data_IF_940800984608
#
_entry.id   IF_940800984608
#
_cell.length_a   1.000
_cell.length_b   1.000
_cell.length_c   1.000
_cell.angle_alpha   90.00
_cell.angle_beta   90.00
_cell.angle_gamma   90.00
#
_symmetry.space_group_name_H-M   'P 1'
#
loop_
_entity.id
_entity.type
_entity.pdbx_description
1 polymer ?
#
# COMPACT_ATOMS: atom_id res chain seq x y z
N UNK A 1 9.79 -41.87 5.70
CA UNK A 1 10.12 -40.88 6.26
C UNK A 1 10.02 -39.61 4.99
N UNK A 2 9.11 -39.22 4.72
CA UNK A 2 8.91 -37.70 4.31
C UNK A 2 9.34 -36.47 4.77
N UNK A 3 10.57 -36.02 3.65
CA UNK A 3 11.31 -35.04 4.05
C UNK A 3 10.54 -34.09 5.58
N UNK A 4 11.03 -33.87 6.04
CA UNK A 4 10.36 -32.36 7.03
C UNK A 4 10.72 -30.90 6.23
N UNK A 5 11.78 -30.98 5.80
CA UNK A 5 12.28 -29.50 5.21
C UNK A 5 11.44 -29.02 3.99
N UNK A 6 10.59 -29.90 3.84
CA UNK A 6 10.23 -29.37 2.03
C UNK A 6 8.84 -28.70 2.48
N UNK A 7 8.07 -28.73 3.93
CA UNK A 7 6.65 -28.20 4.15
C UNK A 7 7.20 -26.40 4.90
N UNK A 8 8.76 -26.14 4.71
CA UNK A 8 8.79 -24.83 4.60
C UNK A 8 9.13 -24.24 3.41
N UNK A 9 9.30 -24.52 2.62
CA UNK A 9 9.94 -23.80 1.41
C UNK A 9 8.25 -22.94 0.83
N UNK A 10 8.85 -21.93 0.44
CA UNK A 10 7.93 -21.58 -0.86
C UNK A 10 8.03 -22.47 -1.85
N UNK A 11 6.47 -22.97 -2.37
CA UNK A 11 6.66 -23.68 -3.71
C UNK A 11 6.49 -23.18 -4.98
N UNK A 12 5.49 -21.77 -4.78
CA UNK A 12 5.24 -21.04 -5.82
C UNK A 12 4.94 -19.47 -5.11
N UNK A 13 5.05 -18.71 -6.62
CA UNK A 13 4.86 -16.97 -6.09
C UNK A 13 3.54 -16.47 -6.13
N UNK A 14 2.68 -16.65 -5.68
CA UNK A 14 1.19 -15.48 -6.17
C UNK A 14 1.26 -14.03 -5.96
N UNK A 15 0.61 -14.06 -7.39
CA UNK A 15 0.07 -12.78 -7.85
C UNK A 15 -1.27 -12.14 -7.25
N UNK A 16 -1.37 -12.64 -6.45
CA UNK A 16 -2.78 -12.02 -5.12
C UNK A 16 -1.87 -11.44 -4.32
N UNK A 17 -2.27 -10.47 -4.01
CA UNK A 17 -1.94 -9.21 -3.01
C UNK A 17 -3.23 -9.12 -2.45
N UNK A 18 -3.12 -7.94 -1.03
CA UNK A 18 -4.07 -7.47 -0.50
C UNK A 18 -3.44 -5.93 0.03
N UNK A 19 -4.62 -5.43 0.67
CA UNK A 19 -4.39 -4.29 1.38
C UNK A 19 -5.67 -4.50 2.90
N UNK A 20 -4.86 -4.31 3.85
CA UNK A 20 -5.49 -4.08 5.04
C UNK A 20 -6.73 -3.00 5.28
N UNK A 21 -8.07 -3.00 6.09
CA UNK A 21 -8.82 -2.12 5.74
C UNK A 21 -9.09 -1.81 7.61
N UNK A 22 -10.32 -1.49 7.78
CA UNK A 22 -10.87 -1.60 9.38
C UNK A 22 -11.37 -2.39 9.50
N UNK A 23 -11.05 -3.05 10.54
CA UNK A 23 -11.78 -4.32 10.72
C UNK A 23 -12.20 -5.34 9.48
N UNK A 24 -10.56 -5.36 8.74
CA UNK A 24 -10.90 -6.40 7.38
C UNK A 24 -9.76 -5.96 6.61
N UNK A 25 -9.88 -6.80 5.82
CA UNK A 25 -9.08 -7.41 3.96
C UNK A 25 -9.58 -7.52 3.13
N UNK A 26 -9.09 -6.57 2.21
CA UNK A 26 -9.50 -6.55 0.86
C UNK A 26 -8.20 -7.60 0.16
N UNK A 27 -8.27 -8.62 -0.74
CA UNK A 27 -7.94 -9.27 -1.13
C UNK A 27 -7.98 -9.12 -2.88
N UNK A 28 -6.84 -8.88 -3.55
CA UNK A 28 -6.91 -9.00 -5.34
C UNK A 28 -6.39 -10.16 -5.82
N UNK A 29 -6.66 -11.05 -6.39
CA UNK A 29 -6.33 -11.89 -7.29
C UNK A 29 -6.60 -11.61 -9.03
N UNK A 30 -6.38 -12.29 -9.71
CA UNK A 30 -6.26 -12.02 -11.30
C UNK A 30 -7.53 -11.82 -11.88
N UNK A 31 -8.44 -11.90 -11.55
CA UNK A 31 -9.98 -11.81 -12.14
C UNK A 31 -11.00 -11.77 -10.97
N UNK A 32 -10.50 -11.64 -9.83
CA UNK A 32 -11.25 -11.68 -8.69
C UNK A 32 -10.84 -10.72 -7.89
N UNK A 33 -11.96 -9.50 -6.93
CA UNK A 33 -11.35 -8.94 -5.61
C UNK A 33 -12.57 -9.16 -4.89
N UNK A 34 -11.75 -9.41 -3.58
CA UNK A 34 -12.97 -9.40 -2.51
C UNK A 34 -12.23 -9.08 -1.85
N UNK A 35 -13.90 -7.91 -0.37
CA UNK A 35 -13.83 -7.76 0.53
C UNK A 35 -14.32 -8.24 1.87
N UNK A 36 -13.67 -8.66 2.44
CA UNK A 36 -14.14 -9.76 4.11
C UNK A 36 -13.71 -8.26 5.29
N UNK A 37 -14.84 -8.15 5.83
CA UNK A 37 -14.50 -7.03 6.96
C UNK A 37 -15.47 -7.89 8.04
N UNK A 38 -14.83 -7.73 9.29
CA UNK A 38 -15.16 -8.22 10.40
C UNK A 38 -16.61 -7.01 10.88
N UNK A 39 -17.79 -7.49 11.54
CA UNK A 39 -19.12 -6.55 12.32
C UNK A 39 -19.58 -7.55 13.32
N UNK A 40 -19.94 -7.14 14.26
CA UNK A 40 -21.27 -7.68 15.14
C UNK A 40 -21.39 -8.99 14.94
N UNK A 41 -22.02 -9.56 13.35
CA UNK A 41 -22.79 -10.59 13.32
C UNK A 41 -22.14 -11.61 12.68
N UNK A 42 -20.56 -11.36 12.78
CA UNK A 42 -19.87 -12.00 11.86
C UNK A 42 -18.96 -11.32 11.03
N UNK A 43 -18.99 -12.18 9.69
CA UNK A 43 -18.39 -11.45 8.81
C UNK A 43 -19.21 -11.36 7.45
N UNK A 44 -18.79 -10.20 6.78
CA UNK A 44 -19.24 -9.34 5.70
C UNK A 44 -18.43 -9.72 4.68
N UNK A 45 -19.09 -10.49 3.30
CA UNK A 45 -18.03 -10.64 2.39
C UNK A 45 -18.84 -10.02 1.01
N UNK A 46 -17.96 -9.54 0.12
CA UNK A 46 -18.07 -9.05 -0.85
C UNK A 46 -17.31 -9.03 -2.36
N UNK A 47 -17.43 -10.00 -3.42
CA UNK A 47 -16.78 -10.31 -4.53
C UNK A 47 -17.15 -9.50 -5.20
N UNK A 48 -16.05 -9.34 -6.61
CA UNK A 48 -16.18 -8.12 -7.46
C UNK A 48 -15.35 -9.04 -8.93
N UNK A 49 -15.75 -9.14 -9.89
CA UNK A 49 -14.85 -9.29 -11.04
C UNK A 49 -13.92 -8.43 -11.40
N UNK A 50 -12.57 -8.38 -11.56
CA UNK A 50 -11.26 -7.72 -12.13
C UNK A 50 -11.19 -7.57 -13.35
N UNK A 51 -11.12 -6.57 -14.00
CA UNK A 51 -10.51 -7.20 -15.79
C UNK A 51 -9.64 -6.66 -15.79
N UNK A 52 -8.52 -7.24 -16.06
CA UNK A 52 -7.18 -6.64 -16.18
C UNK A 52 -6.54 -5.52 -17.24
N UNK A 53 -5.78 -4.91 -16.77
CA UNK A 53 -5.50 -3.72 -17.74
C UNK A 53 -5.35 -3.28 -19.49
N UNK A 54 -4.65 -4.94 -19.27
CA UNK A 54 -4.48 -5.29 -20.97
C UNK A 54 -5.39 -5.39 -21.85
N UNK A 55 -6.84 -6.12 -20.98
CA UNK A 55 -7.94 -6.48 -21.69
C UNK A 55 -8.89 -5.22 -21.87
N UNK A 56 -8.38 -3.81 -21.21
CA UNK A 56 -9.20 -2.71 -21.25
C UNK A 56 -8.27 -1.86 -22.18
N UNK A 57 -7.02 -1.95 -22.73
CA UNK A 57 -6.91 -1.38 -23.51
C UNK A 57 -4.62 -1.94 -23.30
N UNK A 58 -4.31 -2.07 -24.59
CA UNK A 58 -2.81 -2.71 -24.73
C UNK A 58 -1.77 -2.04 -23.79
N UNK A 59 -2.32 -0.29 -24.24
CA UNK A 59 -1.33 0.76 -23.84
C UNK A 59 -1.56 0.91 -22.45
N UNK A 60 -2.36 0.54 -21.42
CA UNK A 60 -2.33 0.32 -20.15
C UNK A 60 -1.45 -0.51 -19.75
N UNK A 61 -1.20 -1.44 -20.27
CA UNK A 61 0.20 -2.67 -20.35
C UNK A 61 1.66 -2.33 -20.46
N UNK A 62 1.69 -1.15 -20.70
CA UNK A 62 3.11 -0.77 -21.41
C UNK A 62 4.15 -0.27 -20.19
N UNK A 63 5.09 -0.51 -20.08
CA UNK A 63 6.09 -0.58 -19.02
C UNK A 63 5.87 1.59 -18.75
N UNK A 64 5.85 1.55 -17.71
CA UNK A 64 5.61 2.23 -16.94
C UNK A 64 4.30 3.04 -16.75
N UNK A 65 3.26 3.02 -18.20
CA UNK A 65 2.41 3.42 -17.66
C UNK A 65 1.45 2.36 -16.87
N UNK A 66 2.12 1.29 -16.96
CA UNK A 66 0.97 0.23 -16.43
C UNK A 66 1.44 0.47 -14.82
N UNK A 67 2.26 1.01 -14.17
CA UNK A 67 2.84 1.25 -13.02
C UNK A 67 2.00 2.49 -11.94
N UNK A 68 1.95 3.47 -13.23
CA UNK A 68 1.22 4.82 -12.75
C UNK A 68 -0.25 4.26 -12.92
N UNK A 69 -1.09 3.99 -13.72
CA UNK A 69 -2.53 3.04 -14.04
C UNK A 69 -2.82 2.35 -12.56
N UNK A 70 -1.77 1.57 -12.36
CA UNK A 70 -2.25 0.49 -11.26
C UNK A 70 -1.76 1.04 -10.13
N UNK A 71 -0.81 1.71 -9.84
CA UNK A 71 -0.81 3.03 -8.46
C UNK A 71 -2.29 3.66 -8.37
N UNK A 72 -2.56 4.23 -9.62
CA UNK A 72 -4.01 5.29 -9.46
C UNK A 72 -5.10 4.27 -8.96
N UNK A 73 -4.86 3.11 -9.18
CA UNK A 73 -6.59 1.84 -9.27
C UNK A 73 -6.09 1.31 -8.16
N UNK A 74 -5.28 1.41 -7.92
CA UNK A 74 -4.77 0.72 -6.16
C UNK A 74 -5.56 1.99 -5.09
N UNK A 75 -5.19 3.33 -5.56
CA UNK A 75 -5.66 4.19 -4.93
C UNK A 75 -6.94 4.28 -4.48
N UNK A 76 -7.82 4.39 -5.68
CA UNK A 76 -9.07 4.56 -5.85
C UNK A 76 -9.98 3.27 -5.84
N UNK A 77 -9.64 1.85 -5.72
CA UNK A 77 -9.95 0.84 -4.82
C UNK A 77 -9.56 0.60 -3.37
N UNK A 78 -8.82 1.17 -3.05
CA UNK A 78 -8.36 1.29 -1.67
C UNK A 78 -9.50 2.46 -0.88
N UNK A 79 -9.67 3.20 -1.45
CA UNK A 79 -10.19 4.25 -0.53
C UNK A 79 -12.01 3.74 -0.46
N UNK A 80 -12.65 3.22 -1.94
CA UNK A 80 -13.65 2.09 -2.22
C UNK A 80 -13.62 1.00 -0.83
N UNK A 81 -12.63 0.46 -0.58
CA UNK A 81 -13.07 -0.19 0.30
C UNK A 81 -12.49 -0.18 1.61
N UNK A 82 -11.91 0.87 1.64
CA UNK A 82 -11.58 1.40 3.52
C UNK A 82 -13.00 2.21 3.79
N UNK A 83 -13.57 2.78 2.78
CA UNK A 83 -15.18 3.49 3.08
C UNK A 83 -16.55 2.35 3.36
N UNK A 84 -16.24 1.48 2.41
CA UNK A 84 -16.80 0.28 2.78
C UNK A 84 -16.43 -0.49 4.19
N UNK A 85 -15.84 -0.90 4.64
CA UNK A 85 -15.48 -1.09 5.50
C UNK A 85 -15.60 -0.58 6.75
N UNK A 86 -15.61 0.87 6.99
CA UNK A 86 -15.64 1.81 7.87
C UNK A 86 -17.60 1.46 8.18
N UNK A 87 -18.21 1.49 7.33
CA UNK A 87 -19.74 1.27 6.88
C UNK A 87 -20.05 -0.15 7.71
N UNK A 88 -19.27 -0.95 7.57
CA UNK A 88 -19.89 -2.12 8.70
C UNK A 88 -19.30 -2.13 9.64
N UNK A 89 -18.59 -0.78 10.29
CA UNK A 89 -18.26 -0.68 11.61
C UNK A 89 -19.50 -0.86 12.79
N UNK A 90 -19.78 -1.28 13.68
CA UNK A 90 -20.81 -1.11 14.98
C UNK A 90 -21.26 0.25 14.72
N UNK A 91 -21.68 0.68 15.71
CA UNK A 91 -22.15 2.50 15.74
C UNK A 91 -21.16 3.05 16.88
N UNK A 92 -21.00 1.61 18.21
CA UNK A 92 -20.04 2.13 19.17
C UNK A 92 -18.65 2.72 18.78
N UNK A 93 -18.29 2.16 17.70
CA UNK A 93 -17.07 2.07 17.07
C UNK A 93 -16.99 3.34 15.76
N UNK A 94 -17.62 3.96 15.35
CA UNK A 94 -18.16 4.87 14.51
C UNK A 94 -17.79 6.63 15.03
N UNK A 95 -16.94 7.08 14.37
CA UNK A 95 -16.73 8.52 14.53
C UNK A 95 -18.01 9.51 14.55
N UNK A 96 -18.28 10.25 15.53
CA UNK A 96 -19.23 11.23 15.62
C UNK A 96 -18.85 12.13 14.78
N UNK A 97 -19.82 12.25 13.17
CA UNK A 97 -20.10 13.53 12.80
C UNK A 97 -19.25 14.77 13.00
N UNK A 98 -18.26 15.53 12.44
CA UNK A 98 -17.88 16.78 12.75
C UNK A 98 -18.90 17.76 12.21
N UNK A 99 -18.60 19.04 12.85
CA UNK A 99 -18.91 20.02 12.42
C UNK A 99 -19.59 20.24 10.39
N UNK A 100 -18.77 19.84 9.88
CA UNK A 100 -18.49 20.04 8.16
C UNK A 100 -19.15 18.81 7.54
N UNK A 101 -18.90 17.83 8.82
CA UNK A 101 -19.78 16.10 8.11
C UNK A 101 -21.57 16.60 8.41
N UNK A 102 -21.67 17.02 9.21
CA UNK A 102 -23.17 17.73 9.64
C UNK A 102 -23.61 18.84 8.91
N UNK A 103 -22.99 19.96 8.33
CA UNK A 103 -22.83 21.28 7.13
C UNK A 103 -23.39 20.35 5.83
N UNK A 104 -22.43 19.50 5.75
CA UNK A 104 -22.74 18.95 4.39
C UNK A 104 -23.85 17.68 4.42
N UNK A 105 -24.19 17.16 5.28
CA UNK A 105 -25.21 16.25 4.98
C UNK A 105 -26.44 16.76 5.46
N UNK A 106 -26.89 17.89 6.22
CA UNK A 106 -27.51 19.11 6.16
C UNK A 106 -27.99 19.74 4.80
N UNK A 107 -27.15 19.87 3.48
CA UNK A 107 -27.17 20.65 2.24
C UNK A 107 -27.60 19.51 1.40
N UNK A 108 -27.04 18.04 0.98
CA UNK A 108 -26.76 17.76 0.22
C UNK A 108 -27.49 16.19 0.87
N UNK A 109 -28.10 15.46 -0.85
CA UNK A 109 -28.35 13.82 -0.48
C UNK A 109 -27.63 12.91 0.43
N UNK A 110 -27.95 11.96 1.17
CA UNK A 110 -26.86 11.20 1.61
C UNK A 110 -25.81 10.66 1.08
N UNK A 111 -26.39 10.17 0.25
CA UNK A 111 -25.11 9.49 -0.98
C UNK A 111 -24.30 10.42 -1.42
N UNK A 112 -24.64 11.80 -1.81
CA UNK A 112 -23.92 12.93 -2.41
C UNK A 112 -23.29 13.68 -1.34
N UNK A 113 -23.66 13.44 0.14
CA UNK A 113 -22.94 13.95 1.07
C UNK A 113 -21.83 12.92 1.56
N UNK A 114 -21.87 11.74 1.61
CA UNK A 114 -21.06 10.87 1.41
C UNK A 114 -19.94 10.59 0.46
N UNK A 115 -20.10 10.93 -0.45
CA UNK A 115 -19.19 11.21 -1.99
C UNK A 115 -18.58 12.40 -1.87
N UNK A 116 -18.99 13.82 -1.38
CA UNK A 116 -18.07 14.84 -0.91
C UNK A 116 -17.44 14.66 0.09
N UNK A 117 -17.96 14.00 1.15
CA UNK A 117 -16.76 13.84 2.32
C UNK A 117 -15.60 13.27 2.20
N UNK A 118 -15.85 12.00 1.38
CA UNK A 118 -14.92 11.20 1.06
C UNK A 118 -13.79 11.76 0.17
N UNK A 119 -14.36 12.68 -0.77
CA UNK A 119 -13.74 13.72 -2.00
C UNK A 119 -12.94 14.43 -1.70
N UNK A 120 -13.54 15.32 -0.05
CA UNK A 120 -12.78 16.10 0.35
C UNK A 120 -11.36 15.71 1.14
N UNK A 121 -11.68 14.28 1.64
CA UNK A 121 -10.47 13.65 2.60
C UNK A 121 -9.26 13.31 1.75
N UNK A 122 -9.60 12.43 0.66
CA UNK A 122 -8.59 12.49 -0.22
C UNK A 122 -8.03 13.03 -0.81
N UNK A 123 -8.77 14.45 -0.90
CA UNK A 123 -8.04 15.34 -1.45
C UNK A 123 -6.89 16.05 -0.70
N UNK A 124 -7.41 16.28 0.55
CA UNK A 124 -6.53 16.95 1.81
C UNK A 124 -5.80 15.99 2.08
N UNK A 125 -6.17 14.35 1.71
CA UNK A 125 -4.72 13.77 2.15
C UNK A 125 -3.87 13.71 0.92
N UNK A 126 -4.09 13.82 -0.10
CA UNK A 126 -2.84 14.26 -0.93
C UNK A 126 -2.64 15.07 -1.25
N UNK A 127 -3.04 16.64 -0.71
CA UNK A 127 -2.18 17.81 -1.01
C UNK A 127 -1.49 17.64 0.30
N UNK A 128 -1.76 16.77 1.63
CA UNK A 128 -1.04 16.91 2.74
C UNK A 128 0.21 15.77 2.72
N UNK A 129 0.24 14.56 1.42
CA UNK A 129 1.31 13.94 1.37
C UNK A 129 1.96 14.34 0.01
N UNK A 130 1.71 15.40 -0.82
CA UNK A 130 2.75 16.02 -1.65
C UNK A 130 3.40 17.45 -0.98
N UNK A 131 2.91 17.70 0.46
CA UNK A 131 3.52 18.83 0.98
C UNK A 131 4.39 18.42 1.75
N UNK A 132 4.18 17.08 2.77
CA UNK A 132 4.88 16.85 3.86
C UNK A 132 6.64 16.11 2.95
N UNK A 133 6.11 15.00 2.12
CA UNK A 133 7.24 14.23 0.85
C UNK A 133 7.37 14.91 -0.04
N UNK A 134 7.25 16.22 -0.93
CA UNK A 134 7.78 16.81 -2.43
C UNK A 134 7.86 18.00 -1.88
N UNK A 135 7.16 18.82 -1.40
CA UNK A 135 7.82 20.16 -0.86
C UNK A 135 8.19 20.74 -0.04
N UNK A 136 7.70 20.28 1.37
CA UNK A 136 8.38 20.64 2.69
C UNK A 136 10.03 20.06 2.51
N UNK A 137 10.61 19.33 2.17
CA UNK A 137 11.71 19.03 2.02
C UNK A 137 12.51 20.44 0.93
N UNK A 138 12.39 20.50 -0.05
CA UNK A 138 12.83 21.30 -0.79
C UNK A 138 12.62 22.80 -0.25
N UNK A 139 11.76 22.89 -0.43
CA UNK A 139 11.35 24.43 0.77
C UNK A 139 12.25 24.30 1.38
N UNK A 140 12.47 23.56 2.71
CA UNK A 140 13.04 23.66 3.97
C UNK A 140 14.82 24.28 3.47
N UNK A 141 15.27 23.14 2.62
CA UNK A 141 16.63 23.06 2.34
C UNK A 141 17.01 24.21 1.37
N UNK A 142 16.07 25.13 0.79
CA UNK A 142 16.21 25.93 -0.39
C UNK A 142 16.20 27.76 0.58
N UNK A 143 15.86 27.33 2.17
CA UNK A 143 15.98 28.29 3.22
C UNK A 143 17.49 28.63 3.11
N UNK A 144 18.48 27.74 3.08
CA UNK A 144 19.38 27.77 3.39
C UNK A 144 20.43 27.94 2.36
N UNK A 145 20.65 29.34 2.18
CA UNK A 145 21.90 29.47 0.74
C UNK A 145 23.16 29.05 0.61
N UNK A 146 24.18 28.41 1.68
CA UNK A 146 24.95 27.95 1.42
C UNK A 146 24.84 26.26 0.81
N UNK A 147 23.92 26.09 1.43
CA UNK A 147 23.59 24.44 0.62
C UNK A 147 23.00 24.46 -0.85
N UNK A 148 21.80 25.27 -0.97
CA UNK A 148 21.11 25.54 -2.08
C UNK A 148 22.33 26.21 -3.50
N UNK A 149 23.66 26.46 -3.00
CA UNK A 149 24.43 26.77 -3.90
C UNK A 149 25.03 25.74 -4.35
N UNK A 150 25.48 24.56 -3.60
CA UNK A 150 26.27 23.53 -3.95
C UNK A 150 24.64 22.65 -4.70
N UNK A 151 24.64 22.43 -5.69
CA UNK A 151 23.61 21.17 -6.28
C UNK A 151 23.59 19.80 -5.23
N UNK A 152 24.87 19.53 -5.22
CA UNK A 152 24.58 17.75 -5.02
C UNK A 152 24.38 18.17 -3.15
N UNK A 153 24.72 18.69 -2.68
CA UNK A 153 24.57 19.23 -1.00
C UNK A 153 23.04 19.45 -0.61
N UNK A 154 22.43 20.19 -1.75
CA UNK A 154 20.95 20.22 -1.95
C UNK A 154 20.22 19.24 -1.92
N UNK A 155 20.46 18.29 -2.98
CA UNK A 155 20.02 17.38 -3.27
C UNK A 155 20.06 16.29 -2.11
N UNK A 156 21.37 16.33 -1.28
CA UNK A 156 21.57 15.22 -0.34
C UNK A 156 20.58 15.58 0.69
N UNK A 157 20.62 17.07 1.15
CA UNK A 157 20.08 17.12 2.23
C UNK A 157 18.51 16.89 2.10
N UNK A 158 17.93 17.30 0.84
CA UNK A 158 16.43 17.33 0.41
C UNK A 158 16.11 15.52 0.61
N UNK A 159 17.55 15.00 0.34
CA UNK A 159 16.56 13.33 0.47
C UNK A 159 16.73 12.94 1.92
N UNK A 160 17.57 13.10 2.60
CA UNK A 160 18.02 12.93 4.52
C UNK A 160 16.70 13.41 5.00
N UNK A 161 16.10 14.78 4.80
CA UNK A 161 15.49 15.66 5.28
C UNK A 161 14.22 14.20 5.20
N UNK A 162 13.76 14.35 3.57
CA UNK A 162 12.36 13.16 3.75
C UNK A 162 12.39 11.94 3.92
N UNK A 163 13.96 11.49 4.29
CA UNK A 163 13.20 10.21 5.28
C UNK A 163 13.34 10.47 6.25
N UNK A 164 14.06 11.46 7.00
CA UNK A 164 13.57 11.44 8.39
C UNK A 164 12.18 12.28 8.09
N UNK A 165 11.37 12.94 7.36
CA UNK A 165 10.19 12.72 7.71
C UNK A 165 8.86 11.97 7.60
N UNK A 166 9.43 10.97 6.50
CA UNK A 166 8.91 9.83 6.00
C UNK A 166 8.85 8.60 7.69
N UNK A 167 10.13 8.58 8.07
CA UNK A 167 10.08 7.68 9.15
C UNK A 167 9.18 8.30 10.05
N UNK A 168 9.46 9.66 10.82
CA UNK A 168 8.93 10.23 12.07
C UNK A 168 7.33 10.03 11.44
N UNK A 169 6.54 10.50 10.94
CA UNK A 169 5.27 10.31 9.63
C UNK A 169 4.70 8.47 10.16
N UNK A 170 5.85 7.69 9.84
CA UNK A 170 5.27 6.19 10.06
C UNK A 170 5.07 5.85 11.45
N UNK A 171 5.69 5.99 12.29
CA UNK A 171 6.20 6.15 13.63
C UNK A 171 5.15 6.92 14.43
N UNK A 172 4.90 7.97 14.02
CA UNK A 172 3.70 8.47 14.87
C UNK A 172 2.35 7.89 14.77
N UNK A 173 2.05 7.62 12.98
CA UNK A 173 0.92 6.58 12.87
C UNK A 173 0.84 5.16 13.40
N UNK A 174 1.77 4.62 13.59
CA UNK A 174 2.30 3.32 13.93
C UNK A 174 1.82 3.02 15.88
N UNK A 175 1.58 4.96 16.37
CA UNK A 175 1.50 4.39 17.92
C UNK A 175 -0.27 4.64 18.18
N UNK A 176 -0.79 5.10 17.21
CA UNK A 176 -1.68 5.47 16.52
C UNK A 176 -2.77 4.00 16.91
N UNK A 177 -4.19 3.89 17.99
CA UNK A 177 -4.84 2.60 18.37
C UNK A 177 -5.58 1.64 17.26
N UNK A 178 -6.02 2.63 16.22
CA UNK A 178 -6.59 2.26 14.95
C UNK A 178 -5.69 1.57 13.79
N UNK A 179 -4.67 1.93 14.12
CA UNK A 179 -3.50 1.97 13.02
C UNK A 179 -2.84 0.53 13.54
N UNK A 180 -2.53 0.64 14.25
CA UNK A 180 -2.10 -0.91 15.25
C UNK A 180 -2.89 -1.77 15.07
N UNK A 181 -4.49 -2.06 14.71
CA UNK A 181 -5.12 -3.06 14.19
C UNK A 181 -4.99 -3.11 13.05
N UNK A 182 -5.08 -1.85 12.25
CA UNK A 182 -4.77 -2.15 10.70
C UNK A 182 -3.53 -2.58 10.55
N UNK A 183 -2.62 -2.36 10.97
CA UNK A 183 -1.75 -3.16 10.87
C UNK A 183 -1.46 -4.72 11.38
N UNK A 184 -2.43 -4.97 12.54
CA UNK A 184 -2.46 -6.43 12.85
C UNK A 184 -3.16 -7.26 11.56
N UNK A 185 -4.28 -6.34 10.51
CA UNK A 185 -4.74 -7.00 9.52
C UNK A 185 -3.56 -7.07 8.30
N UNK A 186 -2.81 -6.31 8.39
CA UNK A 186 -1.38 -6.18 7.34
C UNK A 186 -0.71 -7.59 7.32
N UNK A 187 -0.62 -7.60 9.03
CA UNK A 187 0.29 -8.70 9.37
C UNK A 187 -0.45 -10.14 8.95
N UNK A 188 -2.10 -10.27 9.48
CA UNK A 188 -2.81 -11.55 8.53
C UNK A 188 -2.96 -11.63 7.60
N UNK A 189 -2.73 -10.11 6.66
CA UNK A 189 -2.47 -10.66 5.19
C UNK A 189 -1.62 -11.51 4.45
N UNK A 190 0.04 -11.24 5.07
CA UNK A 190 0.96 -11.53 4.61
C UNK A 190 1.65 -13.12 5.10
N UNK A 191 1.16 -13.36 6.53
CA UNK A 191 0.97 -14.53 7.06
C UNK A 191 0.05 -15.44 6.20
N UNK A 192 -1.41 -15.10 5.63
CA UNK A 192 -2.32 -15.94 4.91
C UNK A 192 -1.30 -16.25 3.67
N UNK A 193 -1.02 -15.18 2.72
CA UNK A 193 -0.37 -15.62 1.54
C UNK A 193 0.79 -16.36 2.13
N UNK A 194 1.92 -16.47 2.80
CA UNK A 194 2.78 -17.04 2.74
C UNK A 194 2.27 -18.77 2.57
N UNK A 195 1.10 -18.76 4.05
CA UNK A 195 0.79 -19.89 4.23
C UNK A 195 0.06 -20.50 2.42
N UNK A 196 -0.60 -19.92 1.59
CA UNK A 196 -1.10 -20.29 0.40
C UNK A 196 0.61 -20.92 -0.34
N UNK A 197 1.29 -19.75 -0.45
CA UNK A 197 2.54 -20.17 -1.26
C UNK A 197 3.57 -21.30 -0.86
N UNK A 198 3.23 -21.58 0.40
CA UNK A 198 4.08 -23.23 1.16
C UNK A 198 2.42 -24.04 0.21
N UNK A 199 2.13 -23.60 -0.03
CA UNK A 199 0.66 -24.98 -0.82
C UNK A 199 0.04 -25.92 0.84
N UNK A 200 0.33 -24.70 1.99
CA UNK A 200 -0.22 -25.40 3.31
C UNK A 200 -1.91 -25.19 3.27
N UNK A 201 -2.92 -26.18 3.83
CA UNK A 201 -4.19 -25.85 3.70
C UNK A 201 -4.45 -24.57 4.64
N UNK A 202 -5.53 -23.41 4.38
CA UNK A 202 -5.63 -22.21 4.66
C UNK A 202 -6.57 -22.58 5.96
N UNK A 203 -5.46 -22.86 7.03
CA UNK A 203 -5.86 -22.59 8.45
C UNK A 203 -5.67 -22.27 9.60
N UNK A 204 -6.27 -21.53 10.73
CA UNK A 204 -5.51 -20.61 11.37
C UNK A 204 -4.00 -21.52 12.18
N UNK A 205 -4.38 -22.52 12.56
CA UNK A 205 -3.28 -23.03 12.44
C UNK A 205 -2.01 -22.81 12.19
N UNK A 206 -2.45 -23.39 10.63
CA UNK A 206 -0.72 -23.16 9.90
C UNK A 206 -0.33 -21.83 9.23
N UNK A 207 -1.72 -21.07 9.25
CA UNK A 207 -0.93 -19.31 8.82
C UNK A 207 -0.55 -18.76 10.24
N UNK A 208 -1.25 -18.90 11.54
CA UNK A 208 -0.27 -18.25 12.35
C UNK A 208 1.54 -18.30 12.75
N UNK A 209 1.71 -19.35 12.69
CA UNK A 209 3.26 -19.65 12.66
C UNK A 209 4.18 -18.58 11.03
N UNK A 210 3.06 -18.13 9.98
CA UNK A 210 4.07 -17.87 9.01
C UNK A 210 4.79 -16.37 9.48
N UNK A 211 5.68 -15.90 8.69
CA UNK A 211 6.42 -14.80 8.43
C UNK A 211 5.38 -13.37 8.47
N UNK A 212 5.26 -12.30 9.35
CA UNK A 212 4.79 -11.51 8.35
C UNK A 212 5.12 -10.13 7.69
N UNK A 213 6.67 -10.37 7.31
CA UNK A 213 7.31 -10.02 6.34
C UNK A 213 7.26 -10.26 5.34
N UNK A 214 6.80 -9.74 4.41
CA UNK A 214 6.47 -10.55 3.01
C UNK A 214 7.08 -9.41 1.86
N UNK A 215 8.39 -9.98 1.00
CA UNK A 215 9.20 -9.69 0.29
C UNK A 215 8.16 -8.66 -1.00
N UNK A 216 7.06 -8.71 -1.51
CA UNK A 216 6.21 -8.68 -2.70
C UNK A 216 5.30 -7.28 -1.96
N UNK A 217 5.03 -6.88 -0.74
CA UNK A 217 4.46 -6.19 0.04
C UNK A 217 4.41 -4.37 -0.72
N UNK A 218 3.55 -3.90 -0.38
CA UNK A 218 3.21 -2.39 -1.24
C UNK A 218 3.90 -1.73 -0.82
N UNK A 219 3.97 -2.28 0.80
CA UNK A 219 4.79 -0.75 1.82
C UNK A 219 5.88 -0.67 1.25
N UNK A 220 6.48 -1.93 0.33
CA UNK A 220 8.15 -2.09 0.21
C UNK A 220 8.21 -1.02 -1.19
N UNK A 221 6.97 -0.83 -1.81
CA UNK A 221 6.81 0.48 -2.81
C UNK A 221 7.17 1.49 -2.66
N UNK A 222 6.90 1.96 -1.49
CA UNK A 222 6.91 2.94 -1.29
C UNK A 222 8.41 3.72 -0.88
N UNK A 223 9.40 2.53 0.07
CA UNK A 223 10.52 3.02 -0.08
C UNK A 223 11.06 3.21 -1.25
N UNK A 224 11.11 2.38 -2.42
CA UNK A 224 11.25 2.30 -3.97
C UNK A 224 11.05 3.66 -4.29
N UNK A 225 10.05 4.33 -4.36
CA UNK A 225 9.08 5.22 -4.75
C UNK A 225 10.54 6.68 -3.97
N UNK A 226 10.49 6.60 -2.67
CA UNK A 226 11.21 7.60 -1.67
C UNK A 226 12.89 7.59 -2.65
N UNK A 227 13.26 6.52 -2.35
CA UNK A 227 14.80 6.31 -3.49
C UNK A 227 15.24 6.67 -4.95
N UNK A 228 14.12 6.00 -5.30
CA UNK A 228 13.96 6.78 -7.17
C UNK A 228 13.94 8.04 -7.29
N UNK A 229 12.93 8.99 -6.60
CA UNK A 229 12.58 10.32 -6.00
C UNK A 229 14.08 10.92 -5.95
N UNK A 230 14.90 10.43 -4.93
CA UNK A 230 15.81 11.12 -4.56
C UNK A 230 17.11 10.93 -6.14
N UNK A 231 17.20 9.66 -6.53
CA UNK A 231 18.09 9.85 -7.96
C UNK A 231 17.92 10.73 -8.89
N UNK A 232 16.01 10.55 -9.23
CA UNK A 232 15.87 11.53 -10.10
C UNK A 232 15.95 13.23 -10.25
N UNK A 233 15.61 13.03 -8.35
CA UNK A 233 15.86 14.21 -8.06
C UNK A 233 17.76 15.41 -8.68
N UNK A 234 18.58 14.27 -8.29
CA UNK A 234 19.69 14.59 -9.04
C UNK A 234 20.10 14.95 -9.81
N UNK A 235 19.30 14.71 -11.12
CA UNK A 235 19.06 15.49 -12.41
C UNK A 235 18.46 16.93 -12.62
N UNK A 236 17.66 17.11 -11.76
CA UNK A 236 16.91 18.86 -11.75
C UNK A 236 17.98 19.76 -10.98
N UNK A 237 18.89 20.23 -12.10
CA UNK A 237 19.55 21.30 -11.94
C UNK A 237 18.76 22.46 -11.99
N UNK A 238 17.95 22.76 -11.14
CA UNK A 238 16.94 23.99 -10.82
C UNK A 238 17.68 25.08 -9.89
N UNK A 239 18.30 26.17 -9.56
CA UNK A 239 18.47 26.64 -8.67
C UNK A 239 17.58 27.53 -7.80
N UNK A 240 15.94 27.35 -8.93
CA UNK A 240 14.88 28.09 -8.33
C UNK A 240 13.94 27.49 -7.31
N UNK A 241 14.01 27.62 -5.88
CA UNK A 241 13.02 26.65 -5.14
C UNK A 241 11.67 26.26 -5.60
N UNK A 242 10.83 27.46 -6.05
CA UNK A 242 9.52 26.94 -6.87
C UNK A 242 9.49 26.22 -8.41
N UNK A 243 10.73 26.94 -9.17
CA UNK A 243 10.54 25.75 -9.98
C UNK A 243 11.01 24.61 -10.34
N UNK A 244 12.19 24.56 -8.81
CA UNK A 244 12.31 22.98 -9.00
C UNK A 244 11.05 21.99 -8.17
N UNK A 245 10.20 22.27 -6.90
CA UNK A 245 9.56 21.79 -6.94
C UNK A 245 8.45 21.47 -7.73
N UNK A 246 7.96 22.67 -9.05
CA UNK A 246 6.98 22.55 -10.33
C UNK A 246 7.80 20.89 -11.01
N UNK A 247 8.79 21.19 -11.18
CA UNK A 247 9.59 20.25 -12.33
C UNK A 247 9.73 18.34 -11.53
N UNK A 248 9.46 18.61 -9.77
CA UNK A 248 9.37 17.07 -9.39
C UNK A 248 8.32 17.09 -9.02
N UNK A 249 7.34 17.89 -9.14
CA UNK A 249 5.66 17.62 -9.35
C UNK A 249 5.45 16.79 -10.41
N UNK A 250 5.88 17.39 -11.56
CA UNK A 250 5.62 16.63 -12.87
C UNK A 250 6.39 15.52 -13.75
N UNK A 251 7.49 15.22 -12.56
CA UNK A 251 7.99 13.89 -12.98
C UNK A 251 7.51 12.98 -12.08
N UNK A 252 6.78 13.13 -10.88
CA UNK A 252 6.27 11.86 -10.07
C UNK A 252 5.73 10.64 -11.01
N UNK A 253 4.93 10.97 -11.89
CA UNK A 253 4.40 10.02 -12.62
C UNK A 253 5.68 9.05 -12.91
N UNK A 254 6.81 9.52 -13.96
CA UNK A 254 7.68 8.78 -14.27
C UNK A 254 8.79 8.07 -12.60
N UNK A 255 9.13 8.42 -11.97
CA UNK A 255 9.19 8.17 -10.49
C UNK A 255 8.19 6.60 -10.11
N UNK A 256 7.01 6.95 -9.98
CA UNK A 256 5.75 6.32 -9.62
C UNK A 256 6.13 4.73 -10.82
N UNK A 257 6.64 5.07 -12.17
CA UNK A 257 6.03 4.26 -13.29
C UNK A 257 7.46 3.86 -12.94
N UNK A 258 9.01 4.27 -12.58
CA UNK A 258 10.21 3.66 -12.43
C UNK A 258 10.03 2.62 -11.51
N UNK A 259 9.79 3.21 -10.40
CA UNK A 259 9.71 2.47 -8.95
C UNK A 259 8.61 1.26 -8.91
N UNK A 260 7.20 0.95 -9.62
CA UNK A 260 6.66 0.23 -10.06
C UNK A 260 7.50 -1.14 -10.49
N UNK A 261 8.37 -0.78 -11.57
CA UNK A 261 9.07 -1.80 -12.67
C UNK A 261 9.89 -2.40 -12.02
N UNK A 262 10.63 -1.46 -10.80
CA UNK A 262 11.60 -2.25 -10.03
C UNK A 262 11.03 -3.18 -9.11
N UNK A 263 10.05 -3.13 -8.20
CA UNK A 263 9.21 -3.87 -7.59
C UNK A 263 9.00 -5.16 -7.99
N UNK A 264 8.59 -4.93 -9.02
CA UNK A 264 7.70 -5.92 -10.11
C UNK A 264 8.86 -7.06 -10.77
N UNK A 265 9.32 -6.27 -10.64
CA UNK A 265 11.38 -7.36 -10.99
C UNK A 265 11.80 -7.80 -9.50
N UNK A 266 11.94 -7.09 -8.72
CA UNK A 266 12.37 -7.54 -7.31
C UNK A 266 11.06 -9.13 -7.10
N UNK A 267 10.10 -9.03 -7.06
CA UNK A 267 8.96 -9.68 -6.94
C UNK A 267 9.31 -10.78 -7.76
N UNK A 268 9.58 -10.53 -8.90
CA UNK A 268 9.63 -12.07 -9.90
C UNK A 268 10.61 -12.61 -9.43
N UNK A 269 12.50 -12.05 -8.89
CA UNK A 269 13.50 -12.97 -8.94
C UNK A 269 14.03 -13.42 -7.53
N UNK A 270 14.97 -14.24 -7.43
CA UNK A 270 14.99 -14.67 -6.32
C UNK A 270 16.94 -14.81 -6.36
N UNK A 271 17.61 -13.37 -6.22
CA UNK A 271 18.89 -13.40 -6.39
C UNK A 271 19.10 -12.70 -5.20
N UNK A 272 20.81 -12.15 -5.26
CA UNK A 272 21.55 -11.72 -3.72
C UNK A 272 20.79 -10.20 -4.37
N UNK A 273 20.21 -9.43 -5.60
CA UNK A 273 19.90 -8.18 -6.16
C UNK A 273 18.48 -7.75 -5.37
N UNK A 274 17.77 -9.05 -5.74
CA UNK A 274 16.33 -8.13 -4.90
C UNK A 274 16.16 -9.03 -3.56
N UNK A 275 16.87 -9.46 -3.46
CA UNK A 275 16.85 -9.86 -1.86
C UNK A 275 17.47 -8.00 -1.05
N UNK A 276 18.94 -7.28 -1.82
CA UNK A 276 19.07 -6.42 -1.10
C UNK A 276 18.00 -5.51 -1.64
N UNK A 277 17.99 -5.24 -2.47
CA UNK A 277 16.74 -3.99 -2.92
C UNK A 277 15.34 -4.32 -2.32
N UNK A 278 15.15 -5.68 -1.71
CA UNK A 278 14.06 -5.57 -0.69
C UNK A 278 14.22 -5.77 1.02
N UNK A 279 15.11 -5.66 1.12
CA UNK A 279 15.59 -5.56 2.41
C UNK A 279 15.12 -4.43 3.29
N UNK A 280 15.65 -3.25 2.44
CA UNK A 280 14.65 -1.94 3.69
C UNK A 280 13.19 -1.98 3.44
N UNK A 281 12.58 -2.47 2.27
CA UNK A 281 10.89 -2.58 2.61
C UNK A 281 10.65 -3.69 3.52
N UNK A 282 11.27 -4.46 3.77
CA UNK A 282 11.04 -5.66 4.95
C UNK A 282 11.39 -5.34 6.18
N UNK A 283 12.12 -4.29 6.24
CA UNK A 283 12.38 -3.36 7.80
C UNK A 283 11.41 -2.58 7.93
N UNK A 284 10.74 -1.89 6.90
CA UNK A 284 9.40 -1.54 7.41
C UNK A 284 8.95 -1.76 7.45
N UNK A 285 8.29 -3.28 7.24
CA UNK A 285 7.02 -3.79 7.43
C UNK A 285 7.01 -4.41 8.93
N UNK A 286 8.24 -3.98 9.87
CA UNK A 286 8.24 -4.11 11.02
C UNK A 286 7.66 -3.17 11.76
N UNK A 287 7.75 -2.31 11.14
CA UNK A 287 6.46 -0.55 11.62
C UNK A 287 5.26 -1.08 11.77
N UNK A 288 5.01 -1.17 9.98
CA UNK A 288 3.52 -1.30 9.74
C UNK A 288 2.89 -2.60 9.87
N UNK A 289 3.33 -3.68 10.52
CA UNK A 289 2.43 -4.89 10.57
C UNK A 289 2.62 -5.52 11.72
N UNK A 290 1.45 -5.63 12.58
CA UNK A 290 2.16 -6.32 13.65
C UNK A 290 1.38 -7.97 13.77
N UNK A 291 1.58 -8.69 14.72
CA UNK A 291 0.70 -10.07 15.09
C UNK A 291 -0.93 -9.88 15.49
N UNK A 292 -1.13 -10.89 14.40
CA UNK A 292 -2.89 -10.59 14.15
C UNK A 292 -3.15 -11.89 15.03
N UNK A 293 -4.23 -11.54 15.51
CA UNK A 293 -5.46 -12.64 16.25
C UNK A 293 -5.85 -13.49 15.68
N UNK A 294 -6.51 -14.77 16.06
CA UNK A 294 -7.02 -15.48 15.25
C UNK A 294 -8.24 -15.18 14.57
N UNK A 295 -9.13 -14.18 14.58
CA UNK A 295 -10.21 -13.57 14.34
C UNK A 295 -9.59 -12.68 13.07
N UNK A 296 -8.35 -12.29 13.07
CA UNK A 296 -8.06 -11.49 12.07
C UNK A 296 -7.58 -12.66 11.04
N UNK A 297 -6.72 -13.41 11.24
CA UNK A 297 -6.26 -14.70 10.41
C UNK A 297 -7.28 -15.17 9.44
N UNK A 298 -8.55 -15.46 10.49
CA UNK A 298 -10.38 -16.42 9.65
C UNK A 298 -10.05 -14.81 8.65
N UNK A 299 -10.16 -13.91 9.09
CA UNK A 299 -10.90 -12.79 7.43
C UNK A 299 -9.84 -12.94 6.81
N UNK A 300 -8.73 -13.01 6.86
CA UNK A 300 -7.33 -12.89 6.15
C UNK A 300 -7.79 -14.20 4.90
N UNK A 301 -8.16 -15.38 5.35
CA UNK A 301 -8.01 -16.65 4.90
C UNK A 301 -9.42 -16.68 3.83
N UNK A 302 -10.36 -16.26 4.50
CA UNK A 302 -11.55 -15.85 3.80
C UNK A 302 -11.70 -14.82 2.53
N UNK A 303 -11.20 -14.32 2.97
CA UNK A 303 -10.65 -12.80 1.84
C UNK A 303 -9.72 -13.83 0.81
N UNK A 304 -8.82 -14.48 0.85
CA UNK A 304 -8.09 -15.07 0.15
C UNK A 304 -8.75 -15.82 -0.50
N UNK A 305 -9.70 -16.97 -0.31
CA UNK A 305 -10.10 -18.37 -1.09
C UNK A 305 -11.15 -17.73 -1.89
N UNK A 306 -12.04 -16.03 -1.42
CA UNK A 306 -12.56 -15.78 -2.78
C UNK A 306 -12.21 -15.09 -3.64
N UNK A 307 -11.06 -15.04 -3.92
CA UNK A 307 -10.17 -14.79 -4.92
C UNK A 307 -8.86 -15.84 -5.61
N UNK A 308 -9.11 -17.03 -4.92
CA UNK A 308 -8.63 -18.13 -5.14
C UNK A 308 -8.49 -18.27 -6.87
N UNK A 309 -8.07 -18.77 -7.52
CA UNK A 309 -8.47 -18.81 -9.17
C UNK A 309 -8.87 -19.78 -9.56
N UNK A 310 -9.89 -20.87 -9.69
CA UNK A 310 -10.67 -22.21 -10.33
C UNK A 310 -9.66 -23.11 -10.66
N UNK A 311 -8.89 -22.38 -11.86
CA UNK A 311 -7.66 -22.78 -12.99
C UNK A 311 -6.27 -22.73 -11.94
N UNK A 312 -5.78 -23.80 -11.43
CA UNK A 312 -4.31 -24.09 -10.62
C UNK A 312 -3.44 -23.24 -11.43
N UNK A 313 -2.60 -22.66 -10.74
CA UNK A 313 -1.41 -21.95 -11.42
C UNK A 313 -2.06 -20.21 -12.22
N UNK A 314 -3.03 -20.23 -12.23
CA UNK A 314 -3.25 -19.01 -13.26
C UNK A 314 -3.01 -17.90 -12.60
N UNK A 315 -2.29 -17.67 -11.41
CA UNK A 315 -2.49 -16.47 -10.26
C UNK A 315 -0.96 -16.62 -10.10
N UNK A 316 0.14 -17.59 -10.82
CA UNK A 316 1.65 -17.29 -10.66
C UNK A 316 1.98 -16.13 -11.39
N UNK A 317 3.03 -15.43 -10.84
CA UNK A 317 3.74 -14.12 -11.31
C UNK A 317 4.58 -14.90 -12.72
#
# INVERSE_FOLDING_TARGET
>A
MANQKDKNSVQFKTSIGGQALIEGIMMLGPKKRAIVCRNENGFVEKGEDVRPFKDISPVLAWPLIRGVVGFISSMINGVKALSFSAEQLPEDMQEEPDKIDLWIEKHFSDETAQKLIIGIAVVLGIGLSLLLFLFLPTFIVGLFPAVKADFYLRTLFEGILKLIIFFAYLILCSKMKDMKRLFAYHGAEHKTIFCYEKGLPLTVENVRPQDRLHPRCGTSFLFVVIIISIIVGSFIKISDTWARMGVKFLVLPIVVGVSYEINRWVGRHDNVLSSILSWPGRQLQRITTNEPDDSMIECAIRALELVIPEEAGSDKW
#
